data_IF_142751670918
#
_entry.id   IF_142751670918
#
_cell.length_a   1.000
_cell.length_b   1.000
_cell.length_c   1.000
_cell.angle_alpha   90.00
_cell.angle_beta   90.00
_cell.angle_gamma   90.00
#
_symmetry.space_group_name_H-M   'P 1'
#
loop_
_entity.id
_entity.type
_entity.pdbx_description
1 polymer ?
#
# COMPACT_ATOMS: atom_id res chain seq x y z
N UNK A 1 31.30 16.36 -16.15
CA UNK A 1 30.24 16.45 -17.13
C UNK A 1 29.70 14.88 -16.87
N UNK A 2 31.07 13.74 -17.23
CA UNK A 2 30.65 12.01 -17.07
C UNK A 2 30.23 12.10 -15.50
N UNK A 3 31.14 12.79 -14.43
CA UNK A 3 30.87 12.60 -13.11
C UNK A 3 29.04 13.25 -12.64
N UNK A 4 28.81 14.00 -13.38
CA UNK A 4 27.24 14.17 -12.99
C UNK A 4 26.36 13.29 -13.55
N UNK A 5 26.21 12.70 -15.00
CA UNK A 5 25.95 11.70 -15.01
C UNK A 5 25.53 10.08 -14.55
N UNK A 6 26.99 9.90 -13.82
CA UNK A 6 27.08 8.58 -12.94
C UNK A 6 26.09 8.91 -11.57
N UNK A 7 26.70 9.93 -11.01
CA UNK A 7 26.00 10.58 -9.64
C UNK A 7 24.45 10.59 -10.16
N UNK A 8 23.57 11.10 -11.33
CA UNK A 8 22.18 11.09 -12.09
C UNK A 8 21.35 9.17 -11.66
N UNK A 9 22.75 8.29 -12.14
CA UNK A 9 21.93 7.03 -12.94
C UNK A 9 22.05 6.39 -11.15
N UNK A 10 22.88 6.97 -10.47
CA UNK A 10 22.76 5.60 -8.73
C UNK A 10 21.63 6.74 -8.03
N UNK A 11 21.17 7.75 -8.07
CA UNK A 11 19.57 8.58 -7.76
C UNK A 11 18.58 8.00 -8.18
N UNK A 12 18.69 7.89 -9.48
CA UNK A 12 17.45 7.33 -10.05
C UNK A 12 17.17 5.87 -9.73
N UNK A 13 18.33 5.21 -9.80
CA UNK A 13 18.57 3.17 -9.26
C UNK A 13 17.72 3.23 -7.74
N UNK A 14 18.67 4.28 -7.00
CA UNK A 14 18.11 4.44 -5.59
C UNK A 14 16.34 4.73 -5.62
N UNK A 15 16.25 5.81 -6.05
CA UNK A 15 14.82 5.95 -5.85
C UNK A 15 13.68 5.05 -6.45
N UNK A 16 13.86 4.16 -7.58
CA UNK A 16 13.30 3.08 -7.98
C UNK A 16 13.44 2.14 -6.97
N UNK A 17 14.15 1.80 -6.40
CA UNK A 17 14.50 0.49 -5.34
C UNK A 17 13.77 0.82 -4.10
N UNK A 18 13.58 1.62 -3.36
CA UNK A 18 12.91 2.96 -2.45
C UNK A 18 11.30 2.73 -3.06
N UNK A 19 11.19 3.03 -4.45
CA UNK A 19 9.69 2.90 -4.52
C UNK A 19 9.21 1.29 -4.25
N UNK A 20 9.81 0.30 -5.11
CA UNK A 20 9.69 -0.84 -5.28
C UNK A 20 9.75 -1.32 -3.22
N UNK A 21 10.22 -1.34 -2.34
CA UNK A 21 10.23 -1.50 -1.25
C UNK A 21 9.00 -0.77 -0.24
N UNK A 22 8.56 0.75 -0.84
CA UNK A 22 7.42 0.73 -0.15
C UNK A 22 6.40 0.16 -1.43
N UNK A 23 6.30 -0.09 -2.33
CA UNK A 23 5.27 -0.85 -3.01
C UNK A 23 4.33 -2.39 -2.32
N UNK A 24 6.00 -2.85 -1.80
CA UNK A 24 5.81 -4.40 -1.25
C UNK A 24 5.49 -3.80 0.15
N UNK A 25 5.62 -2.80 0.89
CA UNK A 25 5.14 -2.70 2.18
C UNK A 25 3.67 -2.43 1.93
N UNK A 26 3.42 -1.60 1.36
CA UNK A 26 1.78 -1.57 1.26
C UNK A 26 0.77 -2.66 0.78
N UNK A 27 1.34 -3.46 -0.02
CA UNK A 27 0.83 -4.97 -0.41
C UNK A 27 1.18 -5.73 0.91
N UNK A 28 1.63 -5.44 1.95
CA UNK A 28 1.65 -6.21 3.17
C UNK A 28 0.84 -6.04 4.03
N UNK A 29 0.77 -4.28 4.29
CA UNK A 29 -0.30 -3.72 4.88
C UNK A 29 -2.34 -4.24 4.25
N UNK A 30 -2.14 -4.56 2.96
CA UNK A 30 -3.28 -4.62 2.51
C UNK A 30 -3.88 -6.29 3.08
N UNK A 31 -2.74 -7.27 2.82
CA UNK A 31 -3.10 -8.17 3.56
C UNK A 31 -3.33 -8.47 5.00
N UNK A 32 -2.26 -7.96 5.83
CA UNK A 32 -2.83 -7.50 7.18
C UNK A 32 -4.40 -6.97 7.32
N UNK A 33 -4.73 -6.21 6.61
CA UNK A 33 -6.08 -5.56 6.64
C UNK A 33 -7.25 -6.52 6.28
N UNK A 34 -7.12 -7.36 5.21
CA UNK A 34 -7.90 -8.40 4.70
C UNK A 34 -8.00 -9.42 6.27
N UNK A 35 -6.67 -10.00 6.86
CA UNK A 35 -6.97 -10.51 7.07
C UNK A 35 -7.52 -10.32 8.33
N UNK A 36 -7.62 -8.89 9.44
CA UNK A 36 -8.13 -8.27 10.49
C UNK A 36 -9.53 -8.51 9.64
N UNK A 37 -10.27 -7.80 8.81
CA UNK A 37 -11.46 -7.79 8.08
C UNK A 37 -11.92 -9.34 8.40
N UNK A 38 -11.72 -10.37 8.13
CA UNK A 38 -12.03 -11.85 8.00
C UNK A 38 -12.59 -12.35 9.35
N UNK A 39 -11.16 -11.56 10.39
CA UNK A 39 -11.20 -12.24 11.81
C UNK A 39 -12.30 -11.33 12.27
N UNK A 40 -12.61 -9.80 12.09
CA UNK A 40 -14.14 -9.43 12.44
C UNK A 40 -15.13 -10.32 11.83
N UNK A 41 -15.21 -11.10 10.46
CA UNK A 41 -16.67 -11.47 10.02
C UNK A 41 -16.65 -12.71 10.65
N UNK A 42 -15.71 -13.28 11.28
CA UNK A 42 -15.71 -15.08 12.01
C UNK A 42 -16.48 -14.49 12.93
N UNK A 43 -15.39 -13.33 13.62
CA UNK A 43 -15.77 -13.31 15.24
C UNK A 43 -16.94 -12.52 15.34
N UNK A 44 -18.25 -12.03 14.47
CA UNK A 44 -18.96 -11.38 14.52
C UNK A 44 -20.06 -12.46 13.81
N UNK A 45 -19.71 -13.87 13.23
CA UNK A 45 -20.96 -15.15 13.21
C UNK A 45 -21.00 -15.55 14.54
N UNK A 46 -19.61 -15.59 15.22
CA UNK A 46 -19.37 -16.66 16.56
C UNK A 46 -20.24 -15.67 17.79
N UNK A 47 -20.44 -13.96 17.74
CA UNK A 47 -20.98 -13.35 18.59
C UNK A 47 -22.70 -13.74 18.41
N UNK A 48 -22.73 -13.29 17.22
CA UNK A 48 -24.62 -14.23 17.13
C UNK A 48 -24.89 -15.55 17.20
N UNK A 49 -24.17 -16.63 16.86
CA UNK A 49 -24.20 -18.14 17.85
C UNK A 49 -24.36 -18.09 19.35
N UNK A 50 -23.41 -17.26 19.85
CA UNK A 50 -23.38 -17.28 20.98
C UNK A 50 -24.57 -16.40 22.12
N UNK A 51 -25.33 -15.61 21.64
CA UNK A 51 -26.02 -14.50 21.66
C UNK A 51 -27.43 -15.90 21.56
N UNK A 52 -27.75 -16.22 20.56
CA UNK A 52 -28.67 -17.24 20.51
C UNK A 52 -28.15 -18.53 20.73
N UNK A 53 -27.50 -19.15 21.59
CA UNK A 53 -27.03 -20.11 22.48
C UNK A 53 -27.40 -19.62 24.17
N UNK A 54 -27.53 -18.74 24.67
CA UNK A 54 -26.95 -18.00 25.72
C UNK A 54 -29.06 -17.89 25.55
N UNK A 55 -29.54 -16.68 24.52
CA UNK A 55 -31.32 -16.97 24.98
C UNK A 55 -32.04 -18.03 25.05
N UNK A 56 -31.52 -19.08 24.20
CA UNK A 56 -31.90 -20.39 24.32
C UNK A 56 -31.89 -21.10 25.98
N UNK A 57 -30.77 -21.33 26.46
CA UNK A 57 -29.94 -21.18 27.79
C UNK A 57 -30.98 -20.80 28.61
N UNK A 58 -31.14 -19.36 28.90
CA UNK A 58 -32.05 -18.38 29.82
C UNK A 58 -33.24 -19.05 29.31
N UNK A 59 -33.79 -19.02 28.42
CA UNK A 59 -35.55 -19.33 28.22
C UNK A 59 -35.99 -21.12 28.73
N UNK A 60 -34.82 -21.99 28.57
CA UNK A 60 -34.50 -23.31 28.93
C UNK A 60 -34.41 -22.88 30.69
N UNK A 61 -33.74 -22.10 31.14
CA UNK A 61 -33.83 -21.88 32.98
C UNK A 61 -35.10 -21.48 33.12
N UNK A 62 -35.60 -20.62 32.51
CA UNK A 62 -37.29 -20.40 33.27
C UNK A 62 -38.14 -21.42 32.99
N UNK A 63 -37.89 -22.02 31.81
CA UNK A 63 -39.32 -22.89 32.11
C UNK A 63 -38.94 -24.42 33.02
N UNK A 64 -37.72 -24.97 33.24
CA UNK A 64 -37.53 -25.73 34.11
C UNK A 64 -37.93 -25.12 35.39
N UNK A 65 -37.71 -24.01 35.50
CA UNK A 65 -38.09 -23.55 37.55
C UNK A 65 -39.05 -23.73 37.21
N UNK A 66 -40.32 -23.55 36.32
CA UNK A 66 -41.79 -22.69 36.35
C UNK A 66 -42.26 -24.16 36.28
N UNK A 67 -42.00 -25.09 35.72
CA UNK A 67 -42.11 -26.56 35.47
C UNK A 67 -41.56 -27.45 36.83
N UNK A 68 -41.24 -27.02 38.07
CA UNK A 68 -40.92 -27.38 38.85
C UNK A 68 -39.58 -28.57 38.75
N UNK A 69 -38.70 -28.89 37.61
CA UNK A 69 -38.33 -29.79 37.41
C UNK A 69 -36.55 -29.65 37.97
N UNK A 70 -36.36 -30.74 38.24
CA UNK A 70 -34.94 -30.76 38.99
C UNK A 70 -33.60 -29.85 38.82
N UNK A 71 -33.55 -28.66 40.05
CA UNK A 71 -32.96 -27.59 40.11
C UNK A 71 -31.62 -28.16 39.71
N UNK A 72 -30.99 -29.34 39.53
CA UNK A 72 -29.61 -29.32 38.82
C UNK A 72 -29.51 -28.88 37.47
N UNK A 73 -31.22 -28.97 36.66
CA UNK A 73 -31.39 -28.72 35.04
C UNK A 73 -31.38 -27.20 35.35
N UNK A 74 -31.76 -26.58 35.84
CA UNK A 74 -31.88 -25.07 35.70
C UNK A 74 -30.28 -24.31 36.06
N UNK A 75 -29.27 -25.05 37.28
CA UNK A 75 -28.02 -24.74 37.02
C UNK A 75 -27.22 -25.26 36.05
N UNK A 76 -27.16 -26.34 35.27
CA UNK A 76 -26.13 -26.89 33.60
C UNK A 76 -26.94 -25.81 32.68
N UNK A 77 -28.28 -25.12 32.21
CA UNK A 77 -28.76 -24.57 32.01
C UNK A 77 -28.39 -22.90 31.82
N UNK A 78 -28.27 -22.38 33.28
CA UNK A 78 -27.79 -21.07 33.69
C UNK A 78 -26.53 -21.37 33.61
N UNK A 79 -25.53 -22.35 34.09
CA UNK A 79 -23.95 -21.79 33.27
C UNK A 79 -23.82 -22.01 32.30
N UNK A 80 -24.31 -22.32 31.45
CA UNK A 80 -24.45 -22.93 29.83
C UNK A 80 -24.14 -20.93 29.10
N UNK A 81 -25.36 -20.90 29.45
CA UNK A 81 -26.11 -18.84 29.15
C UNK A 81 -24.75 -18.25 29.45
N UNK A 82 -24.28 -18.00 30.81
CA UNK A 82 -23.24 -17.46 31.53
C UNK A 82 -21.97 -17.47 30.87
N UNK A 83 -21.68 -19.01 30.38
CA UNK A 83 -20.34 -19.32 29.16
C UNK A 83 -20.34 -18.49 27.87
N UNK A 84 -21.95 -18.42 27.29
CA UNK A 84 -22.00 -18.24 25.91
C UNK A 84 -21.79 -16.61 25.80
N UNK A 85 -22.53 -15.75 27.17
CA UNK A 85 -22.04 -14.59 27.22
C UNK A 85 -20.78 -13.83 27.63
N UNK A 86 -20.11 -14.77 28.22
CA UNK A 86 -18.77 -14.46 28.36
C UNK A 86 -17.86 -14.64 26.36
N UNK A 87 -18.09 -15.57 26.14
CA UNK A 87 -17.72 -15.93 24.83
C UNK A 87 -17.96 -14.38 23.46
N UNK A 88 -19.62 -13.93 23.82
CA UNK A 88 -19.64 -13.00 23.12
C UNK A 88 -18.94 -11.71 23.98
N UNK A 89 -18.92 -11.74 25.07
CA UNK A 89 -18.00 -10.52 25.38
C UNK A 89 -16.36 -10.65 24.76
N UNK A 90 -15.70 -11.66 24.85
CA UNK A 90 -14.47 -12.13 24.13
C UNK A 90 -14.45 -11.83 23.04
N UNK A 91 -15.70 -12.02 22.15
CA UNK A 91 -15.55 -11.92 20.53
C UNK A 91 -15.91 -10.35 20.15
N UNK A 92 -16.24 -9.68 21.29
CA UNK A 92 -16.94 -8.31 20.87
C UNK A 92 -14.96 -7.15 20.98
N UNK A 93 -14.73 -7.66 22.05
CA UNK A 93 -13.09 -7.16 22.38
C UNK A 93 -12.40 -7.51 21.55
N UNK A 94 -12.59 -8.77 21.25
CA UNK A 94 -11.98 -9.10 19.80
C UNK A 94 -11.78 -8.10 18.04
N UNK A 95 -13.25 -8.17 18.61
CA UNK A 95 -13.54 -7.14 17.25
C UNK A 95 -12.79 -5.42 17.61
N UNK A 96 -13.29 -5.07 18.25
CA UNK A 96 -12.53 -3.87 18.78
C UNK A 96 -11.07 -3.59 18.43
N UNK A 97 -10.34 -4.55 19.26
CA UNK A 97 -8.82 -4.85 18.99
C UNK A 97 -8.67 -4.56 17.08
N UNK A 98 -9.17 -5.71 16.57
CA UNK A 98 -9.09 -5.76 15.09
C UNK A 98 -9.54 -4.18 14.63
N UNK A 99 -10.13 -3.54 15.06
CA UNK A 99 -10.83 -2.12 14.18
C UNK A 99 -9.48 -1.18 14.19
N UNK A 100 -8.82 -1.42 15.41
CA UNK A 100 -8.18 -0.39 15.92
C UNK A 100 -6.99 -0.91 15.18
N UNK A 101 -6.30 -1.70 14.99
CA UNK A 101 -5.55 -2.24 14.03
C UNK A 101 -5.37 -1.96 12.75
N UNK A 102 -6.33 -2.01 12.42
CA UNK A 102 -7.23 -1.69 11.01
C UNK A 102 -7.18 0.02 10.68
N UNK A 103 -7.53 0.49 11.70
CA UNK A 103 -6.99 2.25 11.45
C UNK A 103 -5.69 2.48 11.44
N UNK A 104 -4.59 1.61 12.20
CA UNK A 104 -3.53 2.06 12.58
C UNK A 104 -2.57 1.42 10.98
N UNK A 105 -3.05 0.54 10.56
CA UNK A 105 -2.49 -0.17 8.94
C UNK A 105 -2.79 0.98 7.93
N UNK A 106 -4.33 1.22 8.08
CA UNK A 106 -4.83 2.68 7.07
C UNK A 106 -3.83 3.79 7.27
N UNK A 107 -3.70 3.93 8.25
CA UNK A 107 -2.85 5.92 8.38
C UNK A 107 -1.74 5.28 7.72
N UNK A 108 -0.87 3.91 8.57
CA UNK A 108 0.51 3.59 8.00
C UNK A 108 0.30 3.64 6.31
N UNK A 109 -0.49 3.33 5.66
CA UNK A 109 -0.99 2.76 4.18
C UNK A 109 -1.07 3.84 3.65
N UNK A 110 -1.80 5.33 4.41
CA UNK A 110 -1.46 6.83 3.88
C UNK A 110 -0.44 7.37 3.16
N UNK A 111 0.19 7.52 4.73
CA UNK A 111 1.73 7.99 4.97
C UNK A 111 2.61 7.29 3.84
N UNK A 112 2.64 5.92 3.40
CA UNK A 112 3.33 5.43 2.56
C UNK A 112 3.00 5.82 0.59
N UNK A 113 1.74 5.73 0.64
CA UNK A 113 1.36 6.71 -0.24
C UNK A 113 1.53 7.98 -0.81
N UNK A 114 1.39 8.29 0.06
CA UNK A 114 2.26 9.87 0.26
C UNK A 114 3.56 9.76 -0.42
N UNK A 115 4.28 9.23 0.45
CA UNK A 115 6.28 9.26 0.11
C UNK A 115 6.08 8.47 -1.04
N UNK A 116 5.09 7.64 -1.60
CA UNK A 116 5.27 6.77 -3.21
C UNK A 116 5.15 7.79 -4.22
N UNK A 117 3.86 8.85 -3.65
CA UNK A 117 3.90 10.26 -4.73
C UNK A 117 4.77 10.88 -5.33
N UNK A 118 5.52 11.21 -3.85
CA UNK A 118 6.73 12.20 -4.11
C UNK A 118 8.05 11.29 -3.91
N UNK A 119 8.35 10.26 -4.61
CA UNK A 119 9.19 9.72 -4.72
C UNK A 119 8.64 9.41 -6.91
N UNK A 120 7.40 9.16 -7.40
CA UNK A 120 7.14 9.54 -8.51
C UNK A 120 7.44 10.72 -8.87
N UNK A 121 7.22 11.65 -8.12
CA UNK A 121 7.80 13.19 -8.66
C UNK A 121 9.20 13.25 -8.78
N UNK A 122 9.85 12.52 -8.16
CA UNK A 122 11.46 12.91 -8.07
C UNK A 122 12.11 11.84 -9.38
N UNK A 123 11.70 11.01 -9.52
CA UNK A 123 11.63 10.48 -10.78
C UNK A 123 11.36 10.85 -11.86
N UNK A 124 10.58 11.12 -12.22
CA UNK A 124 9.81 12.17 -13.73
C UNK A 124 10.40 12.87 -13.71
N UNK A 125 10.50 13.91 -12.66
CA UNK A 125 11.97 15.24 -12.63
C UNK A 125 13.49 14.74 -13.45
N UNK A 126 13.33 13.73 -12.79
CA UNK A 126 14.81 12.74 -13.25
C UNK A 126 15.08 13.03 -14.71
N UNK A 127 13.92 11.69 -15.09
CA UNK A 127 13.68 11.21 -16.63
C UNK A 127 13.28 12.81 -17.31
N UNK A 128 12.70 13.88 -17.03
CA UNK A 128 12.54 14.98 -17.77
C UNK A 128 13.83 15.73 -17.84
N UNK A 129 14.91 15.77 -17.27
CA UNK A 129 16.00 16.61 -17.00
C UNK A 129 16.85 15.68 -18.07
N UNK A 130 16.90 14.50 -17.79
CA UNK A 130 17.49 13.69 -19.04
C UNK A 130 17.52 13.88 -20.59
N UNK A 131 16.03 13.61 -20.66
CA UNK A 131 15.29 13.94 -21.95
C UNK A 131 16.00 15.43 -22.32
N UNK A 132 15.48 16.39 -21.65
CA UNK A 132 15.92 17.81 -22.04
C UNK A 132 17.21 17.85 -22.22
N UNK A 133 18.15 17.29 -21.59
CA UNK A 133 20.12 17.11 -21.54
C UNK A 133 19.78 16.40 -23.52
N UNK A 134 19.50 15.20 -23.29
CA UNK A 134 19.78 14.78 -24.91
C UNK A 134 19.19 14.97 -25.80
N UNK A 135 18.10 16.08 -25.81
CA UNK A 135 17.89 16.54 -26.69
C UNK A 135 18.67 18.02 -27.14
N UNK A 136 19.08 18.19 -26.18
CA UNK A 136 20.34 19.89 -26.06
C UNK A 136 21.34 19.51 -27.00
N UNK A 137 22.17 17.96 -26.64
CA UNK A 137 23.22 17.25 -26.97
C UNK A 137 23.35 16.77 -28.60
N UNK A 138 22.06 16.88 -28.92
CA UNK A 138 21.23 16.50 -30.06
C UNK A 138 21.11 17.39 -31.66
N UNK A 139 20.74 18.75 -30.72
CA UNK A 139 21.02 20.22 -31.66
C UNK A 139 22.31 20.35 -31.43
N UNK A 140 22.88 20.53 -30.57
CA UNK A 140 24.18 21.00 -30.29
C UNK A 140 24.98 19.79 -31.76
N UNK A 141 25.07 18.96 -31.64
CA UNK A 141 26.06 18.21 -32.46
C UNK A 141 25.56 18.41 -34.04
N UNK A 142 24.32 18.42 -34.41
CA UNK A 142 23.57 18.87 -35.72
C UNK A 142 24.13 20.54 -36.08
N UNK A 143 24.20 21.36 -35.33
CA UNK A 143 24.14 22.29 -35.04
C UNK A 143 26.21 22.81 -35.71
N UNK A 144 26.86 22.02 -34.98
CA UNK A 144 28.11 21.80 -35.11
C UNK A 144 28.34 20.83 -36.65
N UNK A 145 27.73 19.98 -37.05
CA UNK A 145 27.89 19.63 -38.80
C UNK A 145 27.56 20.37 -39.08
N UNK A 146 26.61 21.40 -39.36
CA UNK A 146 25.77 22.19 -40.24
C UNK A 146 26.72 23.48 -40.50
N UNK A 147 27.76 23.55 -39.31
CA UNK A 147 28.70 24.59 -39.16
C UNK A 147 29.65 24.24 -39.94
N UNK A 148 30.38 23.01 -39.97
CA UNK A 148 31.54 22.57 -40.52
C UNK A 148 31.45 22.26 -42.04
N UNK A 149 29.91 22.24 -42.73
CA UNK A 149 29.61 21.93 -43.83
C UNK A 149 29.47 23.10 -44.63
N UNK A 150 29.22 24.42 -43.97
CA UNK A 150 29.00 25.15 -44.69
C UNK A 150 30.69 25.99 -44.74
N UNK A 151 31.29 26.25 -44.00
CA UNK A 151 33.02 25.96 -44.10
C UNK A 151 33.85 25.93 -45.25
N UNK A 152 33.16 24.03 -45.05
CA UNK A 152 34.31 23.55 -46.36
C UNK A 152 33.71 23.75 -47.31
N UNK A 153 32.62 24.38 -47.60
CA UNK A 153 32.22 25.01 -49.16
C UNK A 153 32.33 26.00 -49.40
N UNK A 154 33.00 26.72 -48.77
CA UNK A 154 32.85 28.19 -48.34
C UNK A 154 34.89 28.16 -48.96
N UNK A 155 35.74 27.10 -48.27
CA UNK A 155 37.18 27.20 -48.96
C UNK A 155 37.35 26.44 -50.13
N UNK A 156 36.55 25.53 -50.87
CA UNK A 156 35.95 25.28 -52.06
C UNK A 156 35.83 25.80 -53.28
N UNK A 157 35.07 26.95 -52.49
CA UNK A 157 35.08 27.86 -53.92
C UNK A 157 35.83 29.15 -54.14
N UNK A 158 36.49 29.53 -52.90
CA UNK A 158 37.85 30.40 -52.91
C UNK A 158 39.01 29.69 -53.97
N UNK A 159 39.10 28.17 -53.68
CA UNK A 159 40.14 27.45 -54.43
C UNK A 159 39.80 27.43 -55.60
N UNK A 160 38.92 27.53 -56.28
CA UNK A 160 38.51 27.30 -57.59
C UNK A 160 38.28 29.07 -58.67
N UNK A 161 38.65 30.18 -57.70
CA UNK A 161 38.69 31.94 -58.15
C UNK A 161 40.08 31.77 -58.35
N UNK A 162 41.15 31.28 -57.39
CA UNK A 162 42.50 31.76 -57.82
C UNK A 162 43.49 31.50 -58.79
N UNK A 163 42.46 30.59 -59.35
CA UNK A 163 43.00 29.54 -60.77
C UNK A 163 42.91 29.89 -62.21
N UNK A 164 42.13 31.25 -62.33
CA UNK A 164 42.24 31.78 -63.44
C UNK A 164 42.95 33.30 -63.72
#
# INVERSE_FOLDING_TARGET
>A
MVMENIININEYNDLINESNIIKNEIEEIDKDIISSNNGIKVAGKNINGALIAAGASIATCIVTLALKTPILVSFISGGMAAVSFNWALTATSYINIEKKRILECNNKKMSLIDKQVELKNRILSIEKNRENNFNLTEISKNTAFNVKTKAGVKVKKRSINDNK
#
